data_IF_479914167882
#
_entry.id   IF_479914167882
#
_cell.length_a   1.000
_cell.length_b   1.000
_cell.length_c   1.000
_cell.angle_alpha   90.00
_cell.angle_beta   90.00
_cell.angle_gamma   90.00
#
_symmetry.space_group_name_H-M   'P 1'
#
loop_
_entity.id
_entity.type
_entity.pdbx_description
1 polymer ?
#
# COMPACT_ATOMS: atom_id res chain seq x y z
N UNK A 1 -1.00 27.21 7.14
CA UNK A 1 -1.80 26.80 6.19
C UNK A 1 -1.69 25.65 5.85
N UNK A 2 -3.56 24.38 6.45
CA UNK A 2 -3.34 23.49 6.15
C UNK A 2 -3.45 22.97 4.63
N UNK A 3 -1.98 22.27 4.32
CA UNK A 3 -2.11 21.43 2.85
C UNK A 3 -2.87 20.44 3.13
N UNK A 4 -4.16 20.23 2.01
CA UNK A 4 -4.76 18.97 1.47
C UNK A 4 -4.26 18.07 1.51
N UNK A 5 -4.48 16.93 2.12
CA UNK A 5 -3.85 16.02 2.13
C UNK A 5 -4.16 14.82 0.59
N UNK A 6 -5.21 15.36 -0.15
CA UNK A 6 -5.51 14.80 -1.57
C UNK A 6 -4.34 15.84 -2.55
N UNK A 7 -3.90 16.97 -2.58
CA UNK A 7 -2.81 17.41 -3.08
C UNK A 7 -1.47 16.93 -2.83
N UNK A 8 -0.86 16.60 -4.20
CA UNK A 8 0.77 15.98 -4.38
C UNK A 8 1.76 16.54 -3.88
N UNK A 9 1.65 18.35 -3.89
CA UNK A 9 2.32 19.10 -3.38
C UNK A 9 2.11 19.01 -1.56
N UNK A 10 1.17 19.04 -1.11
CA UNK A 10 1.82 18.52 0.22
C UNK A 10 2.91 17.38 0.42
N UNK A 11 3.00 16.34 -0.46
CA UNK A 11 3.69 15.17 -0.01
C UNK A 11 5.04 15.50 -0.55
N UNK A 12 5.17 16.30 -1.56
CA UNK A 12 6.63 16.72 -2.32
C UNK A 12 6.94 17.41 -1.14
N UNK A 13 6.49 18.20 -0.49
CA UNK A 13 7.19 19.24 0.13
C UNK A 13 7.87 18.87 1.61
N UNK A 14 6.65 17.91 2.02
CA UNK A 14 7.13 16.61 3.05
C UNK A 14 8.88 15.63 2.60
N UNK A 15 8.70 15.10 1.83
CA UNK A 15 10.01 15.24 1.12
C UNK A 15 11.12 15.66 0.91
N UNK A 16 10.68 16.77 0.44
CA UNK A 16 11.66 17.95 -0.02
C UNK A 16 12.35 18.23 1.58
N UNK A 17 11.56 18.30 2.53
CA UNK A 17 11.69 19.15 4.25
C UNK A 17 12.42 17.67 4.36
N UNK A 18 12.37 16.66 4.57
CA UNK A 18 12.79 15.36 5.33
C UNK A 18 12.41 15.00 6.15
N UNK A 19 10.78 15.70 6.02
CA UNK A 19 9.62 15.40 7.13
C UNK A 19 9.00 13.81 6.97
N UNK A 20 9.65 13.27 5.92
CA UNK A 20 8.97 11.78 5.59
C UNK A 20 9.13 10.77 6.49
N UNK A 21 8.79 10.74 7.80
CA UNK A 21 8.53 9.53 8.88
C UNK A 21 8.08 8.46 8.81
N UNK A 22 7.71 8.27 7.07
CA UNK A 22 7.11 6.93 6.78
C UNK A 22 8.16 6.25 6.15
N UNK A 23 8.61 6.96 5.30
CA UNK A 23 9.91 6.29 5.14
C UNK A 23 10.97 5.65 5.93
N UNK A 24 11.45 4.52 5.72
CA UNK A 24 12.44 3.46 6.88
C UNK A 24 13.88 3.48 5.72
N UNK A 25 12.97 4.46 4.78
CA UNK A 25 15.04 4.03 3.87
C UNK A 25 15.15 2.96 3.53
N UNK A 26 14.63 1.39 3.11
CA UNK A 26 14.42 -0.02 2.70
C UNK A 26 13.09 -0.32 3.09
N UNK A 27 13.19 -1.93 2.66
CA UNK A 27 12.34 -2.41 2.56
C UNK A 27 11.24 -2.76 4.02
N UNK A 28 9.94 -2.69 4.02
CA UNK A 28 9.56 -3.14 5.45
C UNK A 28 9.97 -4.25 6.27
N UNK A 29 10.28 -4.34 7.09
CA UNK A 29 10.74 -5.85 7.57
C UNK A 29 9.77 -7.00 7.70
N UNK A 30 8.44 -6.53 7.75
CA UNK A 30 7.06 -7.13 7.70
C UNK A 30 7.21 -7.93 6.36
N UNK A 31 7.19 -6.96 5.38
CA UNK A 31 6.72 -7.32 3.74
C UNK A 31 8.37 -7.67 3.38
N UNK A 32 9.70 -7.76 4.06
CA UNK A 32 10.65 -8.78 3.42
C UNK A 32 10.64 -9.77 3.96
N UNK A 33 9.96 -9.79 4.93
CA UNK A 33 9.90 -11.46 5.84
C UNK A 33 8.31 -12.01 5.07
N UNK A 34 7.92 -11.61 4.53
CA UNK A 34 7.05 -12.36 3.91
C UNK A 34 7.26 -12.41 2.54
N UNK A 35 7.73 -11.83 1.56
CA UNK A 35 8.81 -11.99 0.31
C UNK A 35 9.64 -13.28 0.68
N UNK A 36 10.45 -13.20 1.78
CA UNK A 36 11.20 -14.21 1.58
C UNK A 36 10.68 -15.73 2.05
N UNK A 37 9.47 -15.75 2.75
CA UNK A 37 8.56 -16.95 3.04
C UNK A 37 8.17 -17.68 1.97
N UNK A 38 8.52 -17.06 1.05
CA UNK A 38 7.82 -17.60 -0.55
C UNK A 38 6.35 -18.49 -0.36
N UNK A 39 5.51 -17.95 0.44
CA UNK A 39 4.18 -17.83 0.87
C UNK A 39 2.79 -17.89 -0.17
N UNK A 40 3.54 -16.85 -1.57
CA UNK A 40 3.27 -16.44 -2.34
C UNK A 40 3.47 -16.95 -3.88
N UNK A 41 2.81 -17.23 -4.49
CA UNK A 41 3.14 -17.49 -6.08
C UNK A 41 3.30 -16.08 -6.59
N UNK A 42 4.93 -15.50 -7.40
CA UNK A 42 5.15 -14.97 -7.72
C UNK A 42 3.91 -14.33 -8.88
N UNK A 43 3.52 -13.50 -9.03
CA UNK A 43 2.20 -12.84 -10.26
C UNK A 43 2.01 -11.07 -10.19
N UNK A 44 1.76 -10.52 -10.59
CA UNK A 44 1.57 -9.08 -10.78
C UNK A 44 0.81 -8.48 -9.59
N UNK A 45 1.64 -7.53 -9.17
CA UNK A 45 1.52 -6.75 -7.93
C UNK A 45 1.33 -5.38 -8.23
N UNK A 46 0.37 -4.73 -7.54
CA UNK A 46 0.27 -3.18 -7.16
C UNK A 46 0.22 -2.56 -6.45
N UNK A 47 1.18 -1.89 -5.83
CA UNK A 47 1.76 -0.94 -4.71
C UNK A 47 1.25 0.36 -4.81
N UNK A 48 0.27 0.96 -3.89
CA UNK A 48 -0.79 1.79 -4.00
C UNK A 48 0.17 2.81 -2.45
N UNK A 49 0.49 3.87 -3.76
CA UNK A 49 1.38 4.90 -2.45
C UNK A 49 2.47 4.46 -2.42
N UNK A 50 3.57 4.43 -3.28
CA UNK A 50 4.64 3.46 -3.37
C UNK A 50 5.84 4.24 -2.49
N UNK A 51 5.88 5.16 -2.43
CA UNK A 51 6.78 6.62 -2.46
C UNK A 51 8.21 5.92 -2.81
N UNK A 52 9.05 5.70 -2.19
CA UNK A 52 10.47 5.78 -2.94
C UNK A 52 10.75 4.36 -3.27
N UNK A 53 9.33 3.23 -3.57
CA UNK A 53 9.66 2.39 -4.06
C UNK A 53 10.46 0.87 -3.35
N UNK A 54 10.36 1.06 -2.18
CA UNK A 54 11.74 -0.25 -1.77
C UNK A 54 10.83 -1.57 -1.45
N UNK A 55 9.42 -1.43 -0.76
CA UNK A 55 8.55 -2.82 -0.99
C UNK A 55 8.50 -3.17 -2.09
N UNK A 56 8.07 -2.55 -3.50
CA UNK A 56 7.97 -2.79 -4.59
C UNK A 56 9.30 -3.60 -4.93
N UNK A 57 10.52 -3.06 -4.73
CA UNK A 57 11.65 -3.57 -5.12
C UNK A 57 12.21 -4.72 -4.71
N UNK A 58 11.55 -5.28 -3.43
CA UNK A 58 11.76 -6.16 -2.82
C UNK A 58 10.96 -7.58 -2.94
N UNK A 59 9.68 -7.14 -3.27
CA UNK A 59 8.97 -7.84 -3.95
C UNK A 59 9.03 -8.57 -5.45
N UNK A 60 9.64 -7.61 -6.30
CA UNK A 60 10.56 -7.61 -7.45
C UNK A 60 11.65 -8.81 -7.34
N UNK A 61 12.28 -8.52 -6.42
CA UNK A 61 13.86 -9.94 -6.11
C UNK A 61 13.15 -11.17 -6.01
N UNK A 62 11.81 -11.17 -5.79
CA UNK A 62 11.21 -12.59 -5.43
C UNK A 62 10.56 -12.78 -6.33
N UNK A 63 10.41 -12.12 -7.42
CA UNK A 63 9.98 -12.34 -8.96
C UNK A 63 9.01 -11.77 -9.38
N UNK A 64 8.23 -10.77 -8.47
CA UNK A 64 6.70 -10.38 -8.50
C UNK A 64 7.09 -9.61 -9.58
N UNK A 65 6.03 -9.44 -11.04
CA UNK A 65 5.92 -8.11 -11.55
C UNK A 65 5.03 -7.11 -11.16
N UNK A 66 6.02 -5.91 -10.53
CA UNK A 66 4.99 -4.69 -9.25
C UNK A 66 5.63 -3.63 -10.12
N UNK A 67 4.31 -3.02 -10.46
CA UNK A 67 3.67 -1.52 -10.61
C UNK A 67 3.85 -0.69 -9.34
N UNK A 68 4.53 0.21 -8.99
CA UNK A 68 4.65 0.94 -8.22
C UNK A 68 4.06 1.97 -8.50
N UNK A 69 3.15 2.59 -7.85
CA UNK A 69 2.04 4.11 -8.10
C UNK A 69 2.18 5.05 -6.97
N UNK A 70 2.57 6.21 -7.47
CA UNK A 70 2.56 7.75 -6.58
C UNK A 70 2.30 8.39 -7.38
N UNK A 71 1.39 9.88 -6.74
CA UNK A 71 1.24 11.09 -7.58
C UNK A 71 2.22 11.78 -7.26
N UNK A 72 3.26 11.65 -6.32
CA UNK A 72 4.51 12.74 -6.32
C UNK A 72 5.16 12.83 -7.55
N UNK A 73 5.76 13.57 -8.04
CA UNK A 73 6.71 13.55 -9.52
C UNK A 73 8.16 13.52 -8.70
N UNK A 74 8.08 13.97 -6.99
CA UNK A 74 9.34 14.04 -6.81
C UNK A 74 9.68 12.70 -6.29
N UNK A 75 8.61 12.09 -5.93
CA UNK A 75 9.16 10.57 -4.80
C UNK A 75 9.35 9.68 -6.31
N UNK A 76 8.51 9.79 -7.44
CA UNK A 76 8.61 9.02 -8.91
C UNK A 76 10.38 9.32 -9.63
N UNK A 77 10.90 10.77 -9.05
CA UNK A 77 11.75 10.96 -9.53
C UNK A 77 13.25 10.16 -8.95
N UNK A 78 12.46 10.23 -7.52
CA UNK A 78 13.34 9.32 -6.56
C UNK A 78 13.44 7.77 -6.69
N UNK A 79 12.33 7.39 -7.00
CA UNK A 79 12.03 5.78 -7.58
C UNK A 79 12.92 5.54 -8.47
N UNK A 80 12.84 6.46 -9.84
CA UNK A 80 13.65 6.54 -10.66
C UNK A 80 15.49 6.16 -10.67
N UNK A 81 15.27 7.20 -10.10
CA UNK A 81 17.22 7.28 -9.04
C UNK A 81 17.39 5.96 -8.44
N UNK A 82 16.66 4.90 -7.64
CA UNK A 82 16.33 4.25 -6.94
C UNK A 82 16.72 2.34 -7.81
N UNK A 83 16.62 2.73 -9.21
CA UNK A 83 16.86 1.88 -9.92
C UNK A 83 17.35 0.38 -9.79
N UNK A 84 17.11 -0.77 -9.56
CA UNK A 84 17.87 -1.62 -9.70
C UNK A 84 17.62 -3.13 -10.83
N UNK A 85 18.77 -2.78 -11.36
CA UNK A 85 18.39 -4.20 -12.42
C UNK A 85 18.15 -5.77 -12.02
N UNK A 86 18.35 -5.68 -10.82
CA UNK A 86 17.93 -6.90 -10.47
C UNK A 86 16.75 -6.94 -9.68
N UNK A 87 16.02 -5.79 -9.38
CA UNK A 87 14.50 -5.57 -9.03
C UNK A 87 13.71 -4.80 -9.79
N UNK A 88 13.36 -5.26 -10.98
CA UNK A 88 13.18 -3.82 -12.29
C UNK A 88 11.61 -3.56 -11.67
N UNK A 89 10.89 -2.78 -11.65
CA UNK A 89 9.19 -2.29 -11.22
C UNK A 89 8.98 -1.12 -12.23
N UNK A 90 7.40 -1.54 -12.64
CA UNK A 90 7.07 -0.66 -13.42
C UNK A 90 6.70 0.61 -12.54
N UNK A 91 7.13 1.91 -12.89
CA UNK A 91 6.95 2.79 -12.42
C UNK A 91 5.64 3.80 -12.93
N UNK A 92 4.70 3.96 -11.89
CA UNK A 92 3.39 4.90 -12.80
C UNK A 92 3.30 6.46 -11.99
N UNK A 93 3.44 7.04 -12.25
CA UNK A 93 3.32 8.68 -11.99
C UNK A 93 1.46 8.41 -11.89
N UNK A 94 0.64 8.62 -10.85
CA UNK A 94 -0.42 8.61 -10.86
C UNK A 94 -1.30 8.90 -9.55
N UNK A 95 -2.46 9.52 -9.86
CA UNK A 95 -3.39 8.97 -9.02
C UNK A 95 -4.15 8.60 -8.50
N UNK A 96 -3.80 7.44 -7.33
CA UNK A 96 -4.30 5.90 -7.56
C UNK A 96 -6.27 6.01 -7.64
N UNK A 97 -7.05 7.75 -7.74
CA UNK A 97 -8.04 6.84 -7.45
C UNK A 97 -9.25 7.54 -8.97
N UNK A 98 -7.65 7.53 -9.74
CA UNK A 98 -8.10 7.89 -11.25
C UNK A 98 -7.09 6.97 -12.18
N UNK A 99 -6.67 6.16 -11.35
CA UNK A 99 -6.21 5.25 -12.57
C UNK A 99 -6.78 4.74 -13.44
N UNK A 100 -6.35 4.42 -14.59
CA UNK A 100 -6.99 3.73 -16.11
C UNK A 100 -7.43 2.62 -16.06
N UNK A 101 -8.65 2.64 -16.61
CA UNK A 101 -9.41 1.37 -16.31
C UNK A 101 -8.88 -0.04 -17.00
N UNK A 102 -8.00 0.06 -18.09
CA UNK A 102 -6.89 -0.85 -18.35
C UNK A 102 -5.95 -1.63 -17.22
N UNK A 103 -5.96 -1.09 -16.03
CA UNK A 103 -5.77 -2.05 -14.74
C UNK A 103 -6.49 -2.45 -14.29
N UNK A 104 -7.81 -2.55 -14.43
CA UNK A 104 -8.69 -3.21 -13.94
C UNK A 104 -8.94 -4.58 -13.90
N UNK A 105 -9.07 -5.52 -12.77
CA UNK A 105 -8.91 -6.58 -12.48
C UNK A 105 -7.53 -6.98 -13.10
N UNK A 106 -6.42 -6.57 -13.16
CA UNK A 106 -5.15 -6.83 -13.79
C UNK A 106 -4.21 -7.50 -13.10
N UNK A 107 -4.37 -7.49 -11.35
CA UNK A 107 -3.46 -7.78 -10.47
C UNK A 107 -3.45 -9.02 -9.86
N UNK A 108 -3.05 -9.88 -9.41
CA UNK A 108 -2.69 -10.79 -8.42
C UNK A 108 -2.74 -10.50 -7.02
N UNK A 109 -1.79 -9.19 -6.64
CA UNK A 109 -1.75 -8.88 -5.77
C UNK A 109 -1.95 -7.28 -5.57
N UNK A 110 -2.61 -6.96 -4.00
CA UNK A 110 -2.39 -5.27 -3.75
C UNK A 110 -1.47 -5.58 -2.40
N UNK A 111 -0.27 -4.12 -2.49
CA UNK A 111 0.38 -4.18 -1.37
C UNK A 111 -0.04 -3.01 -0.40
N UNK A 112 -0.81 -3.01 0.69
CA UNK A 112 -0.97 -1.39 1.45
C UNK A 112 0.21 -1.45 2.35
N UNK A 113 0.57 0.01 2.61
CA UNK A 113 1.16 0.24 3.76
C UNK A 113 1.31 2.00 3.80
N UNK A 114 0.94 2.70 5.09
CA UNK A 114 1.02 3.90 5.06
C UNK A 114 0.19 4.66 4.29
N UNK A 115 -0.36 4.56 2.81
CA UNK A 115 -0.98 4.91 1.92
C UNK A 115 -2.06 5.38 2.63
N UNK A 116 -3.27 4.21 3.32
CA UNK A 116 -4.12 4.31 3.52
C UNK A 116 -4.87 5.21 4.47
N UNK A 117 -4.12 5.21 5.80
CA UNK A 117 -3.87 6.37 6.58
C UNK A 117 -3.22 7.64 6.82
N UNK A 118 -3.06 7.83 5.18
CA UNK A 118 -2.47 9.36 4.82
C UNK A 118 -3.64 9.88 4.23
N UNK A 119 -4.91 8.93 3.35
CA UNK A 119 -5.93 9.60 2.61
C UNK A 119 -7.11 10.02 3.67
N UNK A 120 -7.78 11.21 2.93
CA UNK A 120 -8.32 11.56 3.53
C UNK A 120 -9.51 10.43 4.17
N UNK A 121 -9.93 10.24 5.42
CA UNK A 121 -11.23 9.54 5.96
C UNK A 121 -12.33 9.40 4.90
N UNK A 122 -12.86 10.73 4.50
CA UNK A 122 -13.90 10.73 3.62
C UNK A 122 -14.09 9.97 2.37
N UNK A 123 -12.37 9.36 1.92
CA UNK A 123 -12.19 8.89 0.45
C UNK A 123 -11.86 7.40 0.88
N UNK A 124 -12.23 7.12 2.13
CA UNK A 124 -11.82 5.51 2.53
C UNK A 124 -12.45 4.54 2.06
N UNK A 125 -13.67 4.92 1.65
CA UNK A 125 -15.00 4.19 1.10
C UNK A 125 -14.07 3.95 -0.79
N UNK A 126 -13.91 5.53 -1.35
CA UNK A 126 -13.52 5.03 -2.93
C UNK A 126 -11.77 4.30 -2.46
N UNK A 127 -11.47 4.45 -1.52
CA UNK A 127 -9.95 3.73 -1.60
C UNK A 127 -10.19 1.92 -1.82
N UNK A 128 -11.28 2.02 -0.96
CA UNK A 128 -11.48 0.45 -0.95
C UNK A 128 -11.86 0.09 -2.48
N UNK A 129 -13.14 0.94 -3.03
CA UNK A 129 -13.43 0.74 -4.60
C UNK A 129 -12.02 0.28 -5.45
N UNK A 130 -10.95 1.43 -4.99
CA UNK A 130 -10.11 1.36 -5.90
C UNK A 130 -8.85 -0.05 -5.75
N UNK A 131 -9.30 -0.82 -4.53
CA UNK A 131 -8.63 -1.82 -4.36
C UNK A 131 -9.24 -3.46 -5.08
N UNK A 132 -10.90 -3.24 -4.47
CA UNK A 132 -11.76 -3.98 -5.36
C UNK A 132 -11.65 -3.84 -6.65
N UNK A 133 -11.09 -2.96 -7.49
CA UNK A 133 -11.52 -3.01 -9.05
C UNK A 133 -9.90 -3.04 -9.76
N UNK A 134 -9.00 -2.82 -9.05
CA UNK A 134 -7.82 -3.67 -9.63
C UNK A 134 -7.48 -5.01 -9.54
N UNK A 135 -7.81 -5.73 -8.00
CA UNK A 135 -7.35 -6.91 -7.91
C UNK A 135 -8.71 -7.73 -8.91
N UNK A 136 -8.07 -9.02 -9.73
CA UNK A 136 -8.63 -10.13 -10.14
C UNK A 136 -9.11 -10.62 -9.21
N UNK A 137 -10.43 -11.72 -9.76
CA UNK A 137 -11.09 -12.60 -8.90
C UNK A 137 -9.93 -13.43 -8.22
N UNK A 138 -10.32 -13.98 -6.83
CA UNK A 138 -9.14 -14.59 -5.69
C UNK A 138 -8.06 -13.94 -6.04
N UNK A 139 -7.99 -12.27 -5.91
CA UNK A 139 -6.52 -11.57 -5.65
C UNK A 139 -6.89 -11.61 -4.11
N UNK A 140 -5.34 -11.38 -4.19
CA UNK A 140 -4.86 -10.98 -2.93
C UNK A 140 -4.98 -9.68 -2.42
N UNK A 141 -5.14 -9.18 -1.28
CA UNK A 141 -5.10 -7.54 -0.90
C UNK A 141 -4.22 -8.09 0.64
N UNK A 142 -2.89 -7.12 0.01
CA UNK A 142 -1.85 -7.59 1.62
C UNK A 142 -1.68 -6.10 2.53
N UNK A 143 -2.38 -6.02 3.79
CA UNK A 143 -2.67 -4.64 4.46
C UNK A 143 -2.15 -4.91 5.80
N UNK A 144 -0.56 -3.97 5.74
CA UNK A 144 -0.25 -4.15 7.36
C UNK A 144 -0.88 -2.30 8.08
N UNK A 145 -1.92 -2.11 8.34
CA UNK A 145 -2.63 -1.72 8.78
C UNK A 145 -1.93 -0.92 9.84
N UNK A 146 -1.77 0.43 9.70
CA UNK A 146 -1.35 1.69 10.12
C UNK A 146 -2.11 2.80 10.56
N UNK A 147 -2.03 3.69 11.47
CA UNK A 147 -1.76 3.15 12.98
C UNK A 147 -3.01 3.03 13.63
N UNK A 148 -3.40 1.81 14.31
CA UNK A 148 -4.17 1.07 14.55
C UNK A 148 -4.40 1.48 16.03
N UNK A 149 -4.37 2.85 16.53
CA UNK A 149 -4.89 3.66 17.93
C UNK A 149 -5.56 4.77 18.10
N UNK A 150 -5.84 5.27 19.02
CA UNK A 150 -6.87 5.80 19.22
C UNK A 150 -6.36 7.60 18.76
N UNK A 151 -5.56 7.59 17.79
CA UNK A 151 -4.32 8.98 17.86
C UNK A 151 -6.04 9.95 17.27
N UNK A 152 -6.16 11.17 17.73
CA UNK A 152 -6.54 12.32 16.78
C UNK A 152 -5.97 12.93 15.57
N UNK A 153 -6.87 13.29 14.92
CA UNK A 153 -6.12 14.18 13.72
C UNK A 153 -5.16 13.20 12.42
N UNK A 154 -4.39 13.96 11.87
CA UNK A 154 -3.64 13.44 11.28
C UNK A 154 -3.13 14.20 10.24
N UNK A 155 -2.00 13.58 8.74
CA UNK A 155 -1.98 12.27 8.50
C UNK A 155 -0.96 11.92 9.67
N UNK A 156 -0.76 10.79 9.93
CA UNK A 156 -1.55 9.40 9.46
C UNK A 156 -2.66 9.32 10.40
N UNK A 157 -4.05 9.57 10.06
CA UNK A 157 -5.18 9.45 10.28
C UNK A 157 -5.31 7.82 10.90
N UNK A 158 -5.74 7.82 12.37
CA UNK A 158 -6.37 6.45 13.10
C UNK A 158 -6.89 5.74 12.14
N UNK A 159 -6.82 4.50 11.92
CA UNK A 159 -7.30 3.14 11.50
C UNK A 159 -7.67 2.00 12.12
N UNK A 160 -9.31 1.73 12.19
CA UNK A 160 -10.04 0.66 13.15
C UNK A 160 -10.06 -0.68 12.45
N UNK A 161 -9.77 -1.48 12.89
CA UNK A 161 -10.04 -2.95 12.90
C UNK A 161 -11.76 -3.14 12.06
N UNK A 162 -12.47 -2.64 12.63
CA UNK A 162 -13.72 -2.47 12.23
C UNK A 162 -13.83 -1.72 10.86
N UNK A 163 -13.07 -0.79 10.82
CA UNK A 163 -13.42 -0.31 9.39
C UNK A 163 -12.71 -1.09 8.52
N UNK A 164 -11.53 -1.74 8.55
CA UNK A 164 -10.63 -2.27 7.60
C UNK A 164 -12.05 -3.40 7.49
N UNK A 165 -12.46 -4.13 8.60
CA UNK A 165 -13.38 -5.12 8.10
C UNK A 165 -14.74 -4.98 7.41
N UNK A 166 -15.38 -3.56 7.50
CA UNK A 166 -16.51 -3.34 7.07
C UNK A 166 -16.41 -2.86 5.70
N UNK A 167 -15.14 -2.68 5.25
CA UNK A 167 -14.65 -1.71 4.14
C UNK A 167 -14.82 -3.18 2.94
N UNK A 168 -14.07 -3.67 3.32
CA UNK A 168 -13.40 -5.09 2.79
C UNK A 168 -14.37 -5.99 2.25
N UNK A 169 -15.12 -6.13 3.55
CA UNK A 169 -15.82 -7.90 3.67
C UNK A 169 -17.28 -7.01 2.87
N UNK A 170 -17.62 -6.03 3.14
CA UNK A 170 -18.62 -6.03 2.15
C UNK A 170 -18.56 -5.64 0.80
N UNK A 171 -17.24 -5.80 0.33
CA UNK A 171 -16.86 -5.93 -1.67
C UNK A 171 -16.81 -7.15 -1.63
N UNK A 172 -17.09 -8.49 -0.70
CA UNK A 172 -16.29 -9.60 -1.03
C UNK A 172 -15.25 -10.56 -0.74
N UNK A 173 -14.92 -9.54 0.11
CA UNK A 173 -13.33 -9.99 0.50
C UNK A 173 -13.17 -10.73 1.79
N UNK A 174 -12.61 -12.00 1.79
CA UNK A 174 -12.70 -12.86 3.06
C UNK A 174 -11.30 -12.83 3.67
N UNK A 175 -11.17 -12.37 5.01
CA UNK A 175 -10.09 -12.59 5.80
C UNK A 175 -9.31 -13.81 5.46
N UNK A 176 -8.06 -13.84 5.22
CA UNK A 176 -7.48 -15.37 5.15
C UNK A 176 -6.40 -15.48 6.16
N UNK A 177 -5.73 -14.65 6.85
CA UNK A 177 -4.91 -14.28 7.96
C UNK A 177 -4.67 -12.90 8.42
N UNK A 178 -4.55 -12.92 9.74
CA UNK A 178 -4.51 -11.43 10.48
C UNK A 178 -2.76 -12.39 11.48
N UNK A 179 -2.13 -11.09 12.04
CA UNK A 179 -0.95 -11.07 12.76
C UNK A 179 -0.82 -9.62 13.27
N UNK A 180 -0.65 -9.72 14.64
CA UNK A 180 0.82 -8.45 14.96
C UNK A 180 2.03 -8.78 14.62
N UNK A 181 2.84 -8.32 14.13
CA UNK A 181 3.80 -8.79 13.67
C UNK A 181 5.12 -8.28 14.54
N UNK A 182 5.91 -9.19 14.97
CA UNK A 182 7.07 -8.51 15.87
C UNK A 182 8.37 -8.22 15.73
N UNK A 183 7.87 -8.25 14.17
CA UNK A 183 9.01 -7.58 13.32
C UNK A 183 9.02 -5.88 12.73
N UNK A 184 7.58 -5.75 13.01
CA UNK A 184 7.73 -4.18 12.97
C UNK A 184 8.94 -3.14 13.94
N UNK A 185 8.61 -2.16 13.17
CA UNK A 185 10.01 -1.08 13.62
C UNK A 185 9.14 -1.19 14.48
N UNK A 186 10.33 -0.60 15.54
CA UNK A 186 9.97 0.06 17.17
C UNK A 186 9.11 0.88 17.17
N UNK A 187 9.08 2.17 17.12
CA UNK A 187 8.03 3.09 17.00
C UNK A 187 6.97 2.61 16.38
N UNK A 188 6.58 1.66 15.61
CA UNK A 188 5.03 1.76 15.41
C UNK A 188 4.53 0.28 15.71
N UNK A 189 5.47 -1.14 16.43
CA UNK A 189 5.05 -2.33 16.33
C UNK A 189 4.20 -2.90 17.44
N UNK A 190 3.09 -1.56 18.22
CA UNK A 190 2.18 -1.72 18.89
C UNK A 190 1.17 -1.30 18.16
N UNK A 191 1.22 -0.68 17.07
CA UNK A 191 0.26 -0.19 16.19
C UNK A 191 0.21 -0.26 15.15
N UNK A 192 0.71 -1.49 14.61
CA UNK A 192 0.56 -2.12 13.59
C UNK A 192 -0.14 -3.82 13.29
N UNK A 193 -1.01 -3.85 12.51
CA UNK A 193 -1.34 -5.60 12.18
C UNK A 193 -2.00 -6.01 10.77
N UNK A 194 -0.81 -6.76 10.48
CA UNK A 194 -0.97 -7.75 9.03
C UNK A 194 -2.10 -8.31 8.92
N UNK A 195 -3.01 -7.44 7.71
CA UNK A 195 -4.16 -8.23 6.98
C UNK A 195 -3.96 -8.95 5.87
N UNK A 196 -4.24 -9.92 5.64
CA UNK A 196 -4.64 -10.79 4.15
C UNK A 196 -5.80 -10.79 4.06
N UNK A 197 -6.30 -10.44 3.16
CA UNK A 197 -7.73 -10.76 2.07
C UNK A 197 -7.46 -10.98 0.78
N UNK A 198 -8.53 -12.47 0.11
CA UNK A 198 -9.05 -12.28 -0.46
C UNK A 198 -10.10 -12.31 -1.06
N UNK A 199 -10.13 -11.45 -2.25
CA UNK A 199 -11.12 -11.22 -3.06
C UNK A 199 -12.09 -12.42 -3.50
N UNK A 200 -13.23 -11.97 -3.53
CA UNK A 200 -14.38 -13.75 -3.75
C UNK A 200 -14.01 -13.94 -5.38
N UNK A 201 -14.36 -15.05 -5.70
CA UNK A 201 -13.75 -15.52 -7.23
C UNK A 201 -15.02 -15.06 -8.43
N UNK A 202 -16.33 -14.77 -7.22
CA UNK A 202 -17.30 -14.29 -8.12
C UNK A 202 -18.09 -13.00 -7.96
N UNK A 203 -17.05 -12.31 -7.96
CA UNK A 203 -17.90 -10.80 -8.36
C UNK A 203 -18.01 -10.76 -9.23
N UNK A 204 -19.41 -10.99 -10.02
CA UNK A 204 -19.61 -10.44 -11.02
C UNK A 204 -19.79 -8.65 -11.51
#
# INVERSE_FOLDING_TARGET
MTHDVNSPQKWEADYQRGTDGWDLGGPTPVFKRLADSMRFTPGRMIVLGAGRGHDAREFSRHGFNVTAVDFSSYVVEQMHKLADPNAPIEILQHDIFTLPSELNNSFDYLLEYTCFCAIDPKRRIEYADVVNRLLKSNGIYIDLAFPLDNRKGGPPYAVTESEIFQLFESRGFKLLSREKPEDSVKPRRHAEELFIFQKDGNSK
#
